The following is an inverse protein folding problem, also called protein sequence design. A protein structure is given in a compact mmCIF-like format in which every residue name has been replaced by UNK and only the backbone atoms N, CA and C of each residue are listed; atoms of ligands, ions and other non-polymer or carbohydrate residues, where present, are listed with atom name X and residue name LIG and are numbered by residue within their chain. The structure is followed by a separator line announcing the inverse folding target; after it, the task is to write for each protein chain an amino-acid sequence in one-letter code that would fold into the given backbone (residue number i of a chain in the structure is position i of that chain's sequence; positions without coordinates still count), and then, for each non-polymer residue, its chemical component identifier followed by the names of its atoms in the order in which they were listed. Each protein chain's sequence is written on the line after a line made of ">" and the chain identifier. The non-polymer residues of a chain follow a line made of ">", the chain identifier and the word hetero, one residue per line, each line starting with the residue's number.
data_IF_332941998748
#
_entry.id   IF_332941998748
#
_cell.length_a   1.000
_cell.length_b   1.000
_cell.length_c   1.000
_cell.angle_alpha   90.00
_cell.angle_beta   90.00
_cell.angle_gamma   90.00
#
_symmetry.space_group_name_H-M   'P 1'
#
loop_
_entity.id
_entity.type
_entity.pdbx_description
1 polymer ?
#
# COMPACT_ATOMS: atom_id res chain seq x y z
N UNK A 1 85.50 14.90 -25.19
CA UNK A 1 84.81 15.82 -24.72
C UNK A 1 84.26 16.82 -25.46
N UNK A 2 83.03 16.70 -26.42
CA UNK A 2 81.92 17.80 -27.18
C UNK A 2 82.44 18.95 -27.48
N UNK A 3 81.79 18.85 -29.02
CA UNK A 3 81.60 20.24 -29.55
C UNK A 3 80.59 20.11 -30.94
N UNK A 4 79.06 20.01 -30.76
CA UNK A 4 78.25 20.54 -31.69
C UNK A 4 78.85 20.52 -33.50
N UNK A 5 77.92 20.58 -34.24
CA UNK A 5 76.52 20.95 -34.61
C UNK A 5 76.43 19.94 -35.88
N UNK A 6 75.26 20.31 -36.96
CA UNK A 6 74.41 19.08 -37.23
C UNK A 6 74.26 19.28 -38.54
N UNK A 7 72.84 18.23 -39.21
CA UNK A 7 72.59 18.58 -40.37
C UNK A 7 71.32 17.72 -40.82
N UNK A 8 70.17 18.08 -41.46
CA UNK A 8 69.00 17.55 -41.95
C UNK A 8 69.09 16.37 -42.65
N UNK A 9 68.16 15.89 -43.19
CA UNK A 9 67.69 14.82 -44.00
C UNK A 9 66.01 15.11 -44.31
N UNK A 10 65.71 14.70 -45.23
CA UNK A 10 64.58 15.33 -46.13
C UNK A 10 64.21 13.84 -46.90
N UNK A 11 62.72 13.26 -46.60
CA UNK A 11 62.22 12.44 -47.15
C UNK A 11 61.61 12.30 -48.66
N UNK A 12 62.02 11.57 -49.13
CA UNK A 12 61.28 11.29 -50.49
C UNK A 12 60.73 10.20 -51.06
N UNK A 13 59.43 10.27 -50.91
CA UNK A 13 58.75 9.47 -51.94
C UNK A 13 59.13 8.50 -53.13
N UNK A 14 58.25 7.33 -53.25
CA UNK A 14 57.19 6.57 -54.19
C UNK A 14 57.35 5.28 -54.34
N UNK A 15 56.17 5.01 -54.11
CA UNK A 15 55.26 3.83 -54.93
C UNK A 15 55.69 2.71 -55.49
N UNK A 16 54.52 1.56 -54.93
CA UNK A 16 53.90 0.72 -56.26
C UNK A 16 52.85 -0.35 -55.61
N UNK A 17 51.93 -0.65 -56.81
CA UNK A 17 50.59 -0.72 -57.33
C UNK A 17 49.95 -1.99 -57.30
N UNK A 18 48.46 -1.82 -56.62
CA UNK A 18 47.31 -2.41 -56.66
C UNK A 18 46.93 -4.23 -56.55
N UNK A 19 45.98 -4.63 -56.44
CA UNK A 19 44.39 -4.51 -56.97
C UNK A 19 43.08 -4.87 -55.89
N UNK A 20 42.22 -4.51 -56.68
CA UNK A 20 40.65 -4.63 -56.20
C UNK A 20 40.32 -6.07 -56.09
N UNK A 21 39.56 -6.11 -55.10
CA UNK A 21 38.30 -7.33 -55.13
C UNK A 21 37.16 -7.27 -54.70
N UNK A 22 35.98 -6.66 -54.62
CA UNK A 22 35.03 -7.41 -54.34
C UNK A 22 34.10 -7.07 -52.68
N UNK A 23 33.52 -5.79 -52.61
CA UNK A 23 32.58 -5.70 -51.52
C UNK A 23 31.81 -7.26 -51.86
N UNK A 24 31.43 -7.44 -50.31
CA UNK A 24 30.26 -8.28 -49.65
C UNK A 24 29.75 -7.94 -48.84
N UNK A 25 28.14 -7.61 -48.47
CA UNK A 25 27.63 -7.26 -47.55
C UNK A 25 27.40 -8.34 -46.94
N UNK A 26 27.92 -8.34 -45.76
CA UNK A 26 26.73 -8.93 -44.27
C UNK A 26 26.96 -8.62 -43.21
N UNK A 27 26.15 -7.98 -42.31
CA UNK A 27 25.37 -8.06 -41.17
C UNK A 27 26.21 -7.02 -39.82
N UNK A 28 25.61 -6.02 -39.42
CA UNK A 28 25.57 -5.61 -38.53
C UNK A 28 25.07 -6.49 -37.35
N UNK A 29 25.77 -6.99 -37.12
CA UNK A 29 25.62 -7.37 -35.42
C UNK A 29 25.63 -6.18 -34.36
N UNK A 30 24.42 -5.66 -34.25
CA UNK A 30 24.16 -4.67 -33.07
C UNK A 30 24.08 -5.43 -31.82
N UNK A 31 25.36 -4.88 -30.94
CA UNK A 31 25.52 -5.74 -29.38
C UNK A 31 24.28 -5.37 -28.34
N UNK A 32 23.03 -5.52 -29.04
CA UNK A 32 22.11 -5.66 -27.95
C UNK A 32 22.80 -5.61 -26.53
N UNK A 33 23.26 -5.03 -25.70
CA UNK A 33 22.81 -4.91 -24.68
C UNK A 33 21.69 -4.59 -24.15
N UNK A 34 20.95 -5.98 -24.06
CA UNK A 34 19.57 -5.99 -23.21
C UNK A 34 20.19 -5.76 -21.94
N UNK A 35 19.96 -4.62 -21.57
CA UNK A 35 19.84 -4.40 -20.15
C UNK A 35 19.02 -4.89 -19.46
N UNK A 36 18.95 -5.92 -18.84
CA UNK A 36 17.72 -6.58 -18.09
C UNK A 36 17.66 -5.23 -16.89
N UNK A 37 16.72 -4.63 -16.97
CA UNK A 37 16.02 -4.47 -16.11
C UNK A 37 15.37 -5.57 -14.99
N UNK A 38 16.19 -6.04 -13.70
CA UNK A 38 15.49 -6.67 -12.67
C UNK A 38 14.64 -6.08 -12.63
N UNK A 39 13.52 -6.74 -12.63
CA UNK A 39 11.74 -6.74 -12.35
C UNK A 39 11.84 -7.03 -10.75
N UNK A 40 11.90 -5.80 -10.26
CA UNK A 40 12.14 -5.75 -8.85
C UNK A 40 10.62 -6.56 -8.26
N UNK A 41 10.61 -7.97 -7.27
CA UNK A 41 9.78 -8.48 -6.89
C UNK A 41 8.58 -7.36 -6.80
N UNK A 42 8.66 -6.20 -5.87
CA UNK A 42 7.52 -5.73 -5.44
C UNK A 42 7.84 -4.20 -6.53
N UNK A 43 7.00 -3.74 -7.04
CA UNK A 43 6.91 -2.38 -7.10
C UNK A 43 7.38 -1.40 -6.50
N UNK A 44 8.65 -0.33 -6.91
CA UNK A 44 8.53 0.71 -6.08
C UNK A 44 7.85 1.46 -5.45
N UNK A 45 7.53 2.06 -4.44
CA UNK A 45 6.74 2.71 -3.69
C UNK A 45 7.14 4.19 -3.88
N UNK A 46 5.62 5.47 -4.28
CA UNK A 46 6.14 6.54 -3.83
C UNK A 46 5.17 8.00 -3.54
N UNK A 47 5.40 8.76 -3.35
CA UNK A 47 4.19 9.70 -2.80
C UNK A 47 4.23 11.14 -4.18
N UNK A 48 2.98 11.42 -4.44
CA UNK A 48 2.59 12.44 -5.00
C UNK A 48 1.25 12.68 -4.98
N UNK A 49 1.55 14.16 -4.30
CA UNK A 49 0.24 14.82 -3.30
C UNK A 49 -0.17 14.21 -1.87
N UNK A 50 -1.44 13.38 -2.31
CA UNK A 50 -1.86 12.67 -0.93
C UNK A 50 -2.04 11.32 -1.45
N UNK A 51 -1.68 11.01 -2.26
CA UNK A 51 -1.48 9.56 -2.93
C UNK A 51 -0.13 8.73 -2.70
N UNK A 52 -0.20 7.58 -2.53
CA UNK A 52 0.72 7.13 -2.68
C UNK A 52 0.77 5.76 -3.97
N UNK A 53 1.86 5.92 -4.82
CA UNK A 53 1.87 5.36 -5.97
C UNK A 53 2.78 3.58 -5.76
N UNK A 54 2.28 2.69 -6.62
CA UNK A 54 3.39 1.46 -6.52
C UNK A 54 3.66 1.48 -8.47
N UNK A 55 4.49 1.90 -8.36
CA UNK A 55 5.25 1.91 -9.72
C UNK A 55 4.79 3.19 -10.73
N UNK A 56 3.41 2.99 -11.68
CA UNK A 56 3.44 4.30 -11.88
C UNK A 56 1.78 4.33 -11.43
N UNK A 57 0.76 3.67 -10.80
CA UNK A 57 -0.51 3.65 -10.25
C UNK A 57 -0.57 3.79 -9.35
N UNK A 58 -1.70 4.92 -8.62
CA UNK A 58 -2.49 4.89 -7.70
C UNK A 58 -2.93 3.25 -6.54
N UNK A 59 -1.84 2.27 -5.52
CA UNK A 59 -2.29 1.89 -5.24
C UNK A 59 -2.48 1.22 -3.91
N UNK A 60 -3.78 0.44 -3.01
CA UNK A 60 -3.33 0.31 -2.10
C UNK A 60 -3.01 -0.85 -1.31
N UNK A 61 -2.55 -1.32 -0.37
CA UNK A 61 -2.30 -2.62 -0.11
C UNK A 61 -2.72 -2.90 1.41
N UNK A 62 -2.70 -4.43 1.39
CA UNK A 62 -3.40 -4.87 2.92
C UNK A 62 -2.31 -5.77 3.54
N UNK A 63 -2.29 -5.44 4.87
CA UNK A 63 -1.72 -6.46 5.73
C UNK A 63 -1.69 -6.69 6.90
N UNK A 64 -0.24 -7.20 7.87
CA UNK A 64 -0.80 -7.57 9.05
C UNK A 64 0.65 -6.94 9.57
N UNK A 65 0.29 -6.51 10.90
CA UNK A 65 0.86 -5.97 12.03
C UNK A 65 1.78 -6.89 12.62
N UNK A 66 2.93 -7.59 12.85
CA UNK A 66 3.07 -8.40 13.86
C UNK A 66 2.91 -7.60 15.80
N UNK A 67 3.05 -8.06 16.70
CA UNK A 67 2.75 -7.71 17.97
C UNK A 67 4.17 -7.28 18.59
N UNK A 68 4.26 -6.62 19.59
CA UNK A 68 5.86 -6.03 20.10
C UNK A 68 7.12 -7.27 20.09
N UNK A 69 8.40 -6.89 19.08
CA UNK A 69 9.09 -8.17 19.30
C UNK A 69 9.76 -8.08 20.54
N UNK A 70 9.52 -7.50 22.05
CA UNK A 70 9.96 -7.21 23.46
C UNK A 70 10.75 -9.01 23.55
N UNK A 71 11.53 -9.28 24.36
CA UNK A 71 11.89 -10.50 24.76
C UNK A 71 10.23 -10.75 25.82
N UNK A 72 10.35 -11.56 25.71
CA UNK A 72 9.61 -12.32 26.63
C UNK A 72 7.83 -11.88 27.07
N UNK A 73 7.39 -11.30 25.68
CA UNK A 73 5.79 -10.34 25.35
C UNK A 73 5.41 -11.24 24.77
N UNK A 74 5.52 -12.47 24.50
CA UNK A 74 5.05 -13.72 23.61
C UNK A 74 4.83 -13.42 21.97
N UNK A 75 5.18 -11.74 21.97
CA UNK A 75 4.92 -11.27 20.19
C UNK A 75 5.68 -12.18 19.62
N UNK A 76 7.37 -11.85 20.32
CA UNK A 76 8.61 -12.47 19.29
C UNK A 76 8.91 -13.75 19.20
N UNK A 77 8.10 -15.11 19.44
CA UNK A 77 7.61 -15.77 18.35
C UNK A 77 7.21 -16.24 17.15
N UNK A 78 6.85 -15.39 16.54
CA UNK A 78 5.76 -14.93 15.48
C UNK A 78 6.98 -14.18 14.96
N UNK A 79 8.04 -13.71 15.08
CA UNK A 79 8.95 -12.85 14.40
C UNK A 79 9.56 -14.29 13.60
N UNK A 80 9.06 -14.70 12.28
CA UNK A 80 9.70 -15.76 11.94
C UNK A 80 9.39 -16.03 10.89
N UNK A 81 10.38 -16.80 9.34
CA UNK A 81 10.26 -16.60 8.22
C UNK A 81 8.89 -17.31 7.61
N UNK A 82 8.43 -18.45 8.46
CA UNK A 82 7.32 -19.14 8.10
C UNK A 82 6.29 -18.18 8.49
N UNK A 83 6.28 -17.48 9.63
CA UNK A 83 5.63 -16.46 10.08
C UNK A 83 4.87 -15.72 8.13
N UNK A 84 5.54 -15.56 8.30
CA UNK A 84 5.68 -14.48 6.83
C UNK A 84 5.23 -15.06 5.48
N UNK A 85 5.74 -16.43 5.58
CA UNK A 85 5.06 -17.16 4.67
C UNK A 85 4.18 -17.28 4.64
N UNK A 86 3.38 -18.11 5.99
CA UNK A 86 2.12 -18.13 5.67
C UNK A 86 1.19 -16.85 5.39
N UNK A 87 1.52 -15.22 5.95
CA UNK A 87 0.41 -14.59 5.62
C UNK A 87 0.92 -13.75 4.51
N UNK A 88 1.89 -14.49 3.59
CA UNK A 88 1.85 -14.39 1.71
C UNK A 88 0.73 -15.48 1.50
N UNK A 89 1.11 -16.96 1.93
CA UNK A 89 0.66 -18.04 1.08
C UNK A 89 -1.25 -18.57 1.68
N UNK A 90 -1.09 -17.55 2.92
CA UNK A 90 -2.77 -18.18 3.32
C UNK A 90 -3.53 -16.96 3.53
N UNK A 91 -3.18 -16.28 3.82
CA UNK A 91 -3.57 -14.66 4.16
C UNK A 91 -3.82 -13.95 2.62
N UNK A 92 -3.10 -13.79 1.65
CA UNK A 92 -2.79 -13.26 0.75
C UNK A 92 -2.21 -11.74 1.12
N UNK A 93 -1.14 -11.59 2.54
CA UNK A 93 -1.19 -10.58 2.83
C UNK A 93 -0.10 -9.88 1.98
N UNK A 94 -0.09 -8.31 1.73
CA UNK A 94 1.14 -7.79 0.44
C UNK A 94 2.47 -7.12 1.55
N UNK A 95 1.58 -6.65 3.11
CA UNK A 95 2.17 -5.87 4.04
C UNK A 95 3.06 -7.27 4.84
N UNK A 96 4.01 -6.59 5.54
CA UNK A 96 3.94 -7.48 6.93
C UNK A 96 5.01 -6.41 7.57
N UNK A 97 4.21 -5.99 9.18
CA UNK A 97 4.61 -4.79 9.73
C UNK A 97 5.86 -5.54 10.84
N UNK A 98 6.78 -4.90 10.69
CA UNK A 98 8.01 -5.28 12.33
C UNK A 98 7.86 -4.45 13.55
N UNK A 99 7.09 -4.36 14.22
CA UNK A 99 6.69 -3.58 15.48
C UNK A 99 8.15 -3.93 16.50
N UNK A 100 9.17 -3.06 16.40
CA UNK A 100 10.54 -3.23 17.29
C UNK A 100 10.17 -2.44 18.39
N UNK A 101 9.68 -3.51 19.55
CA UNK A 101 9.62 -2.47 20.63
C UNK A 101 11.03 -1.59 21.52
N UNK A 102 11.10 -0.34 21.76
CA UNK A 102 12.34 0.16 22.07
C UNK A 102 12.80 0.75 23.61
N UNK A 103 11.45 1.32 24.46
CA UNK A 103 12.16 1.85 25.98
C UNK A 103 11.52 0.72 26.76
N UNK A 104 10.57 -0.35 26.21
CA UNK A 104 9.84 -1.28 27.34
C UNK A 104 10.89 -2.25 27.54
N UNK A 105 10.24 -3.08 28.53
CA UNK A 105 11.63 -4.14 29.23
C UNK A 105 11.64 -5.48 27.89
N UNK A 106 12.63 -5.80 27.81
CA UNK A 106 13.17 -6.69 26.54
C UNK A 106 12.89 -5.97 25.12
N UNK A 107 12.84 -4.70 25.09
CA UNK A 107 12.75 -3.99 24.09
C UNK A 107 14.79 -3.39 23.21
N UNK A 108 14.26 -3.01 22.54
CA UNK A 108 15.36 -2.98 21.63
C UNK A 108 16.45 -2.22 22.34
N UNK A 109 16.32 -0.82 23.60
CA UNK A 109 17.40 -0.55 24.48
C UNK A 109 18.07 -1.43 25.39
N UNK A 110 17.39 -2.35 25.45
CA UNK A 110 18.15 -3.26 26.61
C UNK A 110 18.71 -4.17 26.25
N UNK A 111 17.96 -4.73 24.85
CA UNK A 111 18.60 -5.78 23.91
C UNK A 111 18.69 -5.36 22.51
N UNK A 112 19.38 -4.29 21.90
CA UNK A 112 20.11 -4.30 20.58
C UNK A 112 19.66 -5.26 19.84
N UNK A 113 20.69 -6.48 20.26
CA UNK A 113 21.27 -7.51 19.05
C UNK A 113 20.01 -8.30 18.64
N UNK A 114 19.60 -8.96 19.86
CA UNK A 114 18.27 -9.82 19.52
C UNK A 114 17.08 -9.31 19.12
N UNK A 115 16.79 -7.86 19.26
CA UNK A 115 15.11 -7.22 18.69
C UNK A 115 15.72 -6.93 16.88
N UNK A 116 16.92 -6.92 16.52
CA UNK A 116 17.58 -5.81 15.39
C UNK A 116 17.31 -7.25 14.32
N UNK A 117 17.86 -8.59 15.35
CA UNK A 117 17.75 -9.83 14.69
C UNK A 117 16.54 -10.02 13.98
N UNK A 118 15.15 -10.01 15.27
CA UNK A 118 14.13 -10.37 14.52
C UNK A 118 13.18 -9.69 13.45
N UNK A 119 13.72 -8.16 13.67
CA UNK A 119 13.49 -7.60 12.60
C UNK A 119 13.90 -7.95 11.48
N UNK A 120 15.44 -8.08 11.15
CA UNK A 120 16.40 -8.68 10.19
C UNK A 120 15.52 -9.63 9.33
N UNK A 121 15.21 -10.74 10.16
CA UNK A 121 14.55 -12.28 10.12
C UNK A 121 13.13 -11.83 9.12
N UNK A 122 12.48 -11.01 9.95
CA UNK A 122 10.71 -10.29 9.15
C UNK A 122 11.44 -9.98 7.37
N UNK A 123 12.03 -8.64 7.31
CA UNK A 123 12.40 -7.96 6.36
C UNK A 123 13.44 -9.43 5.11
N UNK A 124 14.23 -10.02 6.03
CA UNK A 124 14.70 -10.39 4.67
C UNK A 124 13.52 -11.94 4.16
N UNK A 125 12.62 -12.30 5.24
CA UNK A 125 11.53 -13.41 4.67
C UNK A 125 10.25 -12.22 3.86
N UNK A 126 10.55 -11.31 4.42
CA UNK A 126 9.30 -10.59 3.24
C UNK A 126 9.90 -9.78 1.84
N UNK A 127 11.18 -9.67 1.77
CA UNK A 127 11.78 -9.63 0.33
C UNK A 127 11.89 -10.84 -0.63
N UNK A 128 11.87 -12.41 0.37
CA UNK A 128 12.01 -13.43 -0.24
C UNK A 128 10.78 -14.50 -0.72
N UNK A 129 9.91 -13.35 -0.40
CA UNK A 129 8.08 -13.62 -0.51
C UNK A 129 7.36 -12.56 -1.39
N UNK A 130 8.19 -11.88 -1.57
CA UNK A 130 7.48 -10.79 -2.74
C UNK A 130 6.94 -9.90 -1.88
N UNK A 131 6.50 -9.12 -0.37
CA UNK A 131 6.14 -8.59 0.08
C UNK A 131 6.65 -7.15 0.27
N UNK A 132 6.15 -6.20 0.83
CA UNK A 132 6.32 -5.26 1.41
C UNK A 132 6.65 -5.34 3.05
N UNK A 133 7.42 -4.64 3.71
CA UNK A 133 7.96 -4.86 5.28
C UNK A 133 7.79 -3.35 5.47
N UNK A 134 7.39 -3.46 6.93
CA UNK A 134 7.06 -2.23 7.07
C UNK A 134 8.38 -2.62 8.38
N UNK A 135 9.37 -1.43 8.75
CA UNK A 135 10.23 -1.57 9.67
C UNK A 135 9.91 -0.68 10.55
N UNK A 136 9.30 -0.98 12.01
CA UNK A 136 8.30 0.15 12.84
C UNK A 136 9.51 -0.03 13.88
N UNK A 137 9.86 1.64 14.06
CA UNK A 137 10.66 1.80 15.48
C UNK A 137 8.96 2.13 16.85
N UNK A 138 8.84 0.88 17.47
CA UNK A 138 7.85 0.50 17.92
C UNK A 138 7.92 1.78 19.53
N UNK A 139 7.64 2.53 19.23
CA UNK A 139 7.77 3.64 20.49
C UNK A 139 6.48 4.85 20.40
N UNK A 140 6.74 5.35 22.06
CA UNK A 140 5.59 6.42 22.31
C UNK A 140 6.65 7.57 22.57
N UNK A 141 8.33 6.93 23.19
CA UNK A 141 8.73 8.45 23.30
C UNK A 141 10.18 8.31 22.38
N UNK A 142 9.85 8.31 21.16
CA UNK A 142 11.55 8.26 19.92
C UNK A 142 12.31 9.46 19.90
N UNK A 143 11.51 10.06 20.36
CA UNK A 143 12.36 12.29 20.23
C UNK A 143 13.25 11.89 21.76
N UNK A 144 13.19 11.09 22.82
CA UNK A 144 14.17 10.37 23.91
C UNK A 144 15.23 10.09 23.31
N UNK A 145 15.21 9.42 22.51
CA UNK A 145 16.16 8.41 22.27
C UNK A 145 16.63 8.81 20.61
N UNK A 146 16.88 9.97 20.32
CA UNK A 146 17.01 10.24 18.82
C UNK A 146 18.23 9.67 18.02
N UNK A 147 19.32 9.51 18.90
CA UNK A 147 20.81 8.98 18.50
C UNK A 147 20.53 7.57 17.79
N UNK A 148 19.80 6.52 19.13
CA UNK A 148 19.98 5.50 19.09
C UNK A 148 18.74 5.10 17.53
N UNK A 149 17.57 5.87 17.47
CA UNK A 149 16.90 5.63 16.43
C UNK A 149 17.49 5.93 15.06
N UNK A 150 18.50 7.12 14.85
CA UNK A 150 19.21 7.57 13.76
C UNK A 150 20.14 6.52 13.72
N UNK A 151 20.97 5.91 14.39
CA UNK A 151 21.63 4.73 14.28
C UNK A 151 21.39 3.65 13.74
N UNK A 152 20.15 3.12 14.27
CA UNK A 152 19.42 1.96 13.85
C UNK A 152 18.94 2.88 12.41
N UNK A 153 18.28 2.98 11.73
CA UNK A 153 17.94 3.60 10.38
C UNK A 153 19.16 3.77 9.66
N UNK A 154 19.57 4.15 10.08
CA UNK A 154 21.02 4.43 8.82
C UNK A 154 21.64 2.87 8.42
N UNK A 155 21.75 2.12 10.00
CA UNK A 155 22.02 0.46 9.54
C UNK A 155 21.22 -0.11 8.63
N UNK A 156 19.83 0.03 8.84
CA UNK A 156 18.86 -0.37 7.94
C UNK A 156 18.94 -0.25 6.57
N UNK A 157 18.76 1.50 6.05
CA UNK A 157 18.56 2.14 4.97
C UNK A 157 20.50 1.18 4.42
N UNK A 158 21.30 1.15 4.90
CA UNK A 158 22.75 0.80 4.30
C UNK A 158 22.70 -1.14 4.14
N UNK A 159 22.08 -1.30 4.63
CA UNK A 159 21.36 -2.87 4.47
C UNK A 159 20.43 -3.17 3.82
N UNK A 160 19.34 -2.53 3.62
CA UNK A 160 18.30 -3.04 2.78
C UNK A 160 18.02 -1.56 1.73
N UNK A 161 18.26 -0.43 1.94
CA UNK A 161 17.77 0.85 1.58
C UNK A 161 17.70 0.71 -0.15
N UNK A 162 17.93 -0.48 -0.70
CA UNK A 162 18.26 -0.96 -2.18
C UNK A 162 16.85 -1.94 -2.79
N UNK A 163 16.18 -2.32 -1.47
CA UNK A 163 15.31 -2.98 -1.91
C UNK A 163 13.87 -2.16 -1.48
N UNK A 164 13.16 -2.63 -2.88
CA UNK A 164 12.15 -1.41 -2.62
C UNK A 164 10.59 -1.88 -1.56
N UNK A 165 10.66 -2.99 -1.49
CA UNK A 165 10.04 -3.54 -0.16
C UNK A 165 10.02 -3.42 0.46
N UNK A 166 11.13 -2.19 1.19
CA UNK A 166 11.03 -1.50 2.75
C UNK A 166 10.34 -0.31 2.38
N UNK A 167 9.76 0.08 3.84
CA UNK A 167 9.35 0.89 4.33
C UNK A 167 9.75 1.45 5.82
N UNK A 168 10.35 2.53 6.12
CA UNK A 168 10.74 2.59 7.15
C UNK A 168 9.56 3.37 7.88
N UNK A 169 9.06 3.04 9.11
CA UNK A 169 8.29 3.69 10.40
C UNK A 169 9.26 4.20 11.54
N UNK A 170 9.20 5.56 11.27
CA UNK A 170 10.18 6.01 12.38
C UNK A 170 9.97 6.22 13.75
N UNK A 171 8.21 6.64 13.95
CA UNK A 171 7.57 6.33 15.03
C UNK A 171 6.26 6.29 15.22
N UNK A 172 6.25 4.45 15.77
CA UNK A 172 5.14 4.57 16.25
C UNK A 172 4.00 5.33 16.53
N UNK A 173 3.70 5.61 17.54
CA UNK A 173 2.49 6.56 18.70
C UNK A 173 3.21 7.61 19.60
N UNK A 174 3.46 9.11 19.29
CA UNK A 174 3.29 9.88 19.91
C UNK A 174 2.26 10.55 20.22
N UNK A 175 2.49 10.10 21.73
CA UNK A 175 1.49 10.64 22.85
C UNK A 175 1.06 12.31 22.70
N UNK A 176 0.54 12.80 23.41
CA UNK A 176 0.38 14.37 23.50
C UNK A 176 1.26 15.23 23.24
N UNK A 177 2.41 15.10 22.39
CA UNK A 177 2.94 15.81 22.32
C UNK A 177 3.49 16.84 20.96
N UNK A 178 4.18 17.66 20.75
CA UNK A 178 3.50 18.78 19.59
C UNK A 178 3.97 18.66 18.39
N UNK A 179 3.50 18.52 17.35
CA UNK A 179 3.90 18.00 15.76
C UNK A 179 4.94 18.80 15.42
N UNK A 180 5.22 20.17 15.73
CA UNK A 180 6.07 21.53 15.39
C UNK A 180 7.43 21.48 15.83
N UNK A 181 7.29 21.00 17.20
CA UNK A 181 8.04 20.87 18.55
C UNK A 181 9.29 20.33 18.72
N UNK A 182 8.70 19.36 18.54
CA UNK A 182 8.96 17.68 18.91
C UNK A 182 9.40 16.96 17.82
N UNK A 183 7.74 16.23 17.38
CA UNK A 183 8.09 15.13 16.34
C UNK A 183 8.46 15.64 15.30
N UNK A 184 8.34 16.75 14.04
CA UNK A 184 9.01 17.23 13.26
C UNK A 184 10.13 17.12 13.14
N UNK A 185 11.08 17.97 14.23
CA UNK A 185 12.14 17.59 13.91
C UNK A 185 13.26 16.82 15.20
N UNK A 186 12.64 15.29 15.11
CA UNK A 186 13.08 14.42 15.64
C UNK A 186 12.99 13.41 14.65
N UNK A 187 12.05 13.71 13.41
CA UNK A 187 12.03 13.05 12.05
C UNK A 187 12.36 13.73 10.91
N UNK A 188 12.88 14.81 11.22
CA UNK A 188 13.81 15.39 10.21
C UNK A 188 15.33 14.89 9.78
N UNK A 189 15.92 14.77 11.42
CA UNK A 189 16.96 14.12 11.67
C UNK A 189 17.27 12.90 11.36
N UNK A 190 16.04 11.97 11.49
CA UNK A 190 15.73 10.19 10.84
C UNK A 190 15.91 10.32 9.78
N UNK A 191 14.85 11.11 9.27
CA UNK A 191 15.08 10.87 7.36
C UNK A 191 16.01 11.22 6.78
N UNK A 192 17.23 12.21 7.75
CA UNK A 192 18.04 12.86 7.11
C UNK A 192 19.35 11.89 7.20
N UNK A 193 18.90 11.05 8.20
CA UNK A 193 19.45 10.08 8.56
C UNK A 193 19.80 8.78 7.16
N UNK A 194 18.77 8.83 6.72
CA UNK A 194 18.35 7.16 6.14
C UNK A 194 18.27 8.18 4.64
N UNK A 195 17.76 9.39 4.07
CA UNK A 195 18.08 10.18 3.16
C UNK A 195 19.61 10.08 2.61
N UNK A 196 20.69 10.31 3.08
CA UNK A 196 22.04 9.79 2.97
C UNK A 196 22.20 8.62 2.68
N UNK A 197 21.81 7.82 2.65
CA UNK A 197 22.15 6.00 2.35
C UNK A 197 20.55 5.80 1.02
N UNK A 198 19.71 5.79 1.39
CA UNK A 198 18.54 5.72 0.35
C UNK A 198 17.47 6.58 -0.14
N UNK A 199 17.50 6.96 -0.99
CA UNK A 199 16.97 8.50 -1.70
C UNK A 199 15.63 8.41 -1.81
N UNK A 200 15.10 7.08 -1.80
CA UNK A 200 14.04 6.52 -2.30
C UNK A 200 12.53 5.95 -1.82
N UNK A 201 13.57 5.02 -1.20
CA UNK A 201 12.10 3.96 -0.09
C UNK A 201 10.85 5.21 0.68
N UNK A 202 10.13 4.82 0.74
CA UNK A 202 8.60 5.47 1.71
C UNK A 202 9.35 5.69 3.40
N UNK A 203 8.98 6.77 3.93
CA UNK A 203 8.78 6.77 4.91
C UNK A 203 7.62 6.86 5.54
N UNK A 204 7.26 6.73 6.58
CA UNK A 204 6.39 7.10 7.44
C UNK A 204 6.19 7.54 8.77
N UNK A 205 5.78 8.62 9.34
CA UNK A 205 6.06 9.36 10.13
C UNK A 205 4.46 9.30 11.12
N UNK A 206 4.53 9.19 12.95
CA UNK A 206 4.02 9.02 13.39
C UNK A 206 3.23 10.69 13.45
N UNK A 207 2.08 10.46 14.17
CA UNK A 207 1.26 11.76 14.19
C UNK A 207 1.38 12.12 15.68
N UNK A 208 0.58 13.14 16.55
CA UNK A 208 0.19 13.14 17.98
C UNK A 208 -0.69 12.40 18.22
N UNK A 209 -0.92 12.49 19.51
CA UNK A 209 -2.30 11.50 19.97
C UNK A 209 -2.17 9.91 19.50
N UNK A 210 -1.54 9.15 19.82
CA UNK A 210 -1.32 8.31 19.00
C UNK A 210 -1.76 7.79 18.02
N UNK A 211 -1.26 8.78 17.16
CA UNK A 211 -0.77 8.77 15.51
C UNK A 211 -2.62 9.52 14.87
N UNK A 212 -3.08 10.05 15.65
CA UNK A 212 -4.41 10.25 15.38
C UNK A 212 -4.60 12.26 14.68
N UNK A 213 -3.85 12.94 14.84
CA UNK A 213 -3.95 14.26 14.92
C UNK A 213 -2.82 14.22 13.40
N UNK A 214 -2.91 13.80 12.38
CA UNK A 214 -2.86 14.02 10.73
C UNK A 214 -3.38 15.00 10.19
N UNK A 215 -4.24 15.60 10.91
CA UNK A 215 -4.98 17.07 10.31
C UNK A 215 -3.73 18.29 11.20
N UNK A 216 -3.39 17.94 12.02
CA UNK A 216 -2.12 19.06 12.55
C UNK A 216 -1.29 18.50 11.92
N UNK A 217 -0.49 17.82 11.69
CA UNK A 217 0.67 17.28 10.55
C UNK A 217 0.45 17.95 9.31
N UNK A 218 -0.90 17.97 8.34
CA UNK A 218 -0.68 18.37 7.64
C UNK A 218 -0.56 19.82 6.98
N UNK A 219 -1.12 20.60 8.52
CA UNK A 219 -0.57 21.95 8.22
C UNK A 219 0.87 22.63 8.45
N UNK A 220 1.80 21.82 8.81
CA UNK A 220 3.29 22.13 8.60
C UNK A 220 3.82 20.94 7.90
N UNK A 221 3.25 20.52 7.06
CA UNK A 221 4.51 18.81 6.14
C UNK A 221 5.66 18.96 6.37
N UNK A 222 6.79 17.92 6.61
CA UNK A 222 7.90 17.74 6.25
C UNK A 222 8.39 17.82 4.80
N UNK A 223 9.38 18.34 4.32
CA UNK A 223 9.69 18.99 3.55
C UNK A 223 10.78 17.74 2.96
N UNK A 224 9.86 16.48 2.05
CA UNK A 224 10.96 15.62 1.76
C UNK A 224 10.30 14.68 0.79
N UNK A 225 11.22 13.73 0.60
CA UNK A 225 10.62 12.95 -0.95
C UNK A 225 9.81 11.56 0.05
N UNK A 226 8.83 10.97 -0.71
CA UNK A 226 8.10 9.58 -0.31
C UNK A 226 8.02 9.90 0.71
N UNK A 227 7.36 11.09 1.63
CA UNK A 227 6.70 11.04 2.94
C UNK A 227 5.40 10.71 3.20
N UNK A 228 4.83 10.12 4.22
CA UNK A 228 3.67 9.60 4.73
C UNK A 228 3.29 9.84 6.06
N UNK A 229 2.12 9.89 6.42
CA UNK A 229 1.91 10.34 7.87
C UNK A 229 1.03 9.16 8.06
N UNK A 230 1.89 8.53 9.65
CA UNK A 230 0.44 7.98 10.36
C UNK A 230 -0.80 7.47 10.98
N UNK A 231 -1.85 7.09 10.36
CA UNK A 231 -2.98 7.32 11.02
C UNK A 231 -3.14 5.81 11.73
N UNK A 232 -3.61 5.86 13.33
CA UNK A 232 -3.79 4.40 13.64
C UNK A 232 -5.39 4.59 14.10
N UNK A 233 -6.29 4.13 14.23
CA UNK A 233 -7.52 3.93 14.66
C UNK A 233 -7.87 2.02 14.99
N UNK A 234 -8.64 2.66 15.97
CA UNK A 234 -9.58 1.13 17.16
C UNK A 234 -10.96 1.50 16.63
N UNK A 235 -11.71 0.23 15.87
CA UNK A 235 -12.92 0.42 15.33
C UNK A 235 -13.48 0.54 16.50
N UNK A 236 -13.81 0.10 17.77
CA UNK A 236 -14.44 -0.11 19.26
C UNK A 236 -14.48 1.56 19.58
N UNK A 237 -13.64 2.29 19.19
CA UNK A 237 -13.08 3.61 19.84
C UNK A 237 -13.08 4.71 19.27
N UNK A 238 -13.01 4.27 17.97
CA UNK A 238 -12.30 5.57 16.63
C UNK A 238 -13.37 5.50 15.41
N UNK A 239 -14.10 6.30 15.28
CA UNK A 239 -15.67 6.56 13.74
C UNK A 239 -15.03 7.97 13.08
N UNK A 240 -16.43 8.31 12.89
CA UNK A 240 -16.70 9.38 11.91
C UNK A 240 -15.53 10.61 12.10
N UNK A 241 -15.44 11.22 13.63
CA UNK A 241 -14.16 12.17 13.62
C UNK A 241 -12.98 11.80 13.25
N UNK A 242 -12.67 10.96 13.67
CA UNK A 242 -11.35 10.22 12.98
C UNK A 242 -10.95 10.24 11.60
N UNK A 243 -11.96 9.70 10.71
CA UNK A 243 -12.09 9.95 9.26
C UNK A 243 -12.05 10.95 9.05
N UNK A 244 -12.99 12.13 9.94
CA UNK A 244 -12.87 13.69 9.27
C UNK A 244 -11.61 14.67 9.50
N UNK A 245 -10.60 14.01 10.25
CA UNK A 245 -9.64 14.04 10.55
C UNK A 245 -8.58 13.92 9.28
N UNK A 246 -8.69 12.67 8.98
CA UNK A 246 -7.72 12.11 7.36
C UNK A 246 -8.26 12.68 6.44
N UNK A 247 -10.06 12.76 6.03
CA UNK A 247 -9.91 13.69 5.26
C UNK A 247 -9.49 15.22 4.90
N UNK A 248 -9.06 16.29 6.13
CA UNK A 248 -8.57 17.63 6.46
C UNK A 248 -7.48 16.92 6.05
N UNK A 249 -6.48 16.08 6.49
CA UNK A 249 -5.11 15.91 5.92
C UNK A 249 -4.94 15.99 4.90
N UNK A 250 -5.71 14.67 3.82
CA UNK A 250 -5.39 14.31 2.51
C UNK A 250 -5.76 15.49 1.70
N UNK A 251 -6.94 16.64 2.14
CA UNK A 251 -7.48 17.46 1.21
C UNK A 251 -6.05 18.84 1.66
N UNK A 252 -5.45 18.93 2.81
CA UNK A 252 -4.04 19.53 2.73
C UNK A 252 -3.01 19.11 2.37
N UNK A 253 -3.31 17.55 1.11
CA UNK A 253 -2.21 17.76 0.53
C UNK A 253 -0.97 16.29 0.77
N UNK A 254 -1.29 15.80 2.13
CA UNK A 254 -0.24 14.82 2.75
C UNK A 254 -0.81 13.39 2.67
N UNK A 255 -0.26 12.36 1.80
CA UNK A 255 -0.33 11.26 1.78
C UNK A 255 -0.47 10.41 3.69
N UNK A 256 -1.16 9.62 3.47
CA UNK A 256 -1.51 8.67 4.81
C UNK A 256 -1.09 7.36 4.43
N UNK A 257 -1.15 6.69 5.60
CA UNK A 257 -0.33 5.20 5.67
C UNK A 257 -1.27 4.39 7.01
N UNK A 258 -2.32 3.54 7.17
CA UNK A 258 -2.91 2.95 8.59
C UNK A 258 -1.73 2.22 8.86
N UNK A 259 -0.04 2.58 9.30
CA UNK A 259 0.48 1.14 9.66
C UNK A 259 -0.07 0.70 10.67
N UNK A 260 -1.09 0.81 11.38
CA UNK A 260 -1.69 0.04 12.89
C UNK A 260 -3.36 0.37 12.69
N UNK A 261 -4.03 -0.65 12.94
CA UNK A 261 -5.45 -0.71 13.16
C UNK A 261 -5.99 -1.62 13.60
N UNK A 262 -7.29 -1.87 14.04
CA UNK A 262 -7.99 -3.17 15.17
C UNK A 262 -9.45 -2.78 14.96
N UNK A 263 -10.05 -4.06 15.19
CA UNK A 263 -10.84 -4.36 15.16
C UNK A 263 -12.05 -4.29 16.33
N UNK A 264 -11.40 -4.19 17.38
CA UNK A 264 -11.62 -3.76 18.57
C UNK A 264 -11.42 -2.63 19.16
N UNK A 265 -11.94 -2.64 20.33
CA UNK A 265 -11.56 -1.74 21.51
C UNK A 265 -10.26 -0.91 21.43
N UNK A 266 -9.45 0.43 21.55
CA UNK A 266 -7.94 0.64 21.53
C UNK A 266 -7.14 0.58 22.59
N UNK A 267 -8.10 -0.47 23.90
CA UNK A 267 -7.28 -0.72 24.77
C UNK A 267 -6.40 -2.57 24.71
N UNK A 268 -6.98 -2.59 22.96
CA UNK A 268 -6.49 -4.44 22.37
C UNK A 268 -7.43 -5.42 22.50
N UNK A 269 -9.01 -5.11 23.41
CA UNK A 269 -10.04 -6.07 23.73
C UNK A 269 -11.39 -5.41 23.68
N UNK A 270 -12.18 -6.70 23.86
CA UNK A 270 -13.73 -6.60 23.68
C UNK A 270 -13.92 -7.31 22.00
N UNK A 271 -15.14 -7.21 22.14
CA UNK A 271 -15.82 -7.84 20.84
C UNK A 271 -14.95 -6.88 19.74
N UNK A 272 -15.40 -7.96 18.20
CA UNK A 272 -15.06 -6.89 17.08
C UNK A 272 -16.22 -5.80 16.58
N UNK A 273 -16.07 -4.89 16.55
CA UNK A 273 -17.38 -3.91 16.40
C UNK A 273 -17.41 -4.22 14.47
N UNK A 274 -17.87 -5.05 14.34
CA UNK A 274 -18.25 -5.02 12.82
C UNK A 274 -18.50 -3.96 12.02
N UNK A 275 -19.81 -3.02 11.79
CA UNK A 275 -20.00 -2.05 11.46
C UNK A 275 -18.93 -1.15 11.23
N UNK A 276 -18.62 -0.68 12.04
CA UNK A 276 -17.53 0.40 11.98
C UNK A 276 -16.33 -0.10 11.78
N UNK A 277 -15.48 -1.34 11.55
CA UNK A 277 -14.87 -1.99 10.87
C UNK A 277 -15.06 -1.54 9.93
N UNK A 278 -16.68 -2.58 9.09
CA UNK A 278 -16.53 -2.10 7.49
C UNK A 278 -16.72 -0.96 6.97
N UNK A 279 -16.99 0.33 7.67
CA UNK A 279 -17.39 1.44 7.47
C UNK A 279 -15.47 2.28 7.64
N UNK A 280 -14.29 1.61 8.34
CA UNK A 280 -13.48 2.25 8.08
C UNK A 280 -12.63 1.74 7.28
N UNK A 281 -12.81 0.22 6.63
CA UNK A 281 -12.34 -0.84 5.65
C UNK A 281 -12.64 0.38 4.19
N UNK A 282 -14.13 0.63 4.47
CA UNK A 282 -14.68 1.18 2.65
C UNK A 282 -13.68 2.62 2.73
N UNK A 283 -13.83 3.67 3.83
CA UNK A 283 -13.06 4.60 3.80
C UNK A 283 -11.58 4.62 3.44
N UNK A 284 -10.62 3.13 3.59
CA UNK A 284 -9.58 3.23 3.28
C UNK A 284 -9.14 2.59 1.85
N UNK A 285 -10.20 1.87 1.28
CA UNK A 285 -10.05 1.19 0.11
C UNK A 285 -10.58 2.72 -0.80
N UNK A 286 -11.75 3.94 -0.45
CA UNK A 286 -11.87 4.94 -1.26
C UNK A 286 -10.91 5.98 -1.38
N UNK A 287 -10.39 5.87 -0.40
CA UNK A 287 -9.29 6.52 -0.36
C UNK A 287 -7.43 6.39 -1.01
N UNK A 288 -7.97 4.95 -1.11
CA UNK A 288 -6.74 3.91 -1.82
C UNK A 288 -5.27 3.97 -0.50
N UNK A 289 -5.90 4.06 0.71
CA UNK A 289 -5.11 3.87 2.07
C UNK A 289 -4.57 2.50 2.46
N UNK A 290 -3.24 2.19 2.30
CA UNK A 290 -2.73 1.14 2.57
C UNK A 290 -2.39 1.16 4.11
N UNK A 291 -3.12 0.16 4.77
CA UNK A 291 -3.11 -0.67 5.69
C UNK A 291 -2.50 -2.38 6.46
N UNK A 292 -2.13 -2.18 7.42
CA UNK A 292 -1.39 -3.46 8.20
C UNK A 292 -2.39 -3.16 9.82
N UNK A 293 -3.08 -4.53 9.73
CA UNK A 293 -3.72 -4.73 10.85
C UNK A 293 -3.41 -5.44 12.42
N UNK A 294 -3.28 -4.47 13.45
CA UNK A 294 -2.93 -5.40 15.06
C UNK A 294 -3.98 -6.30 15.93
N UNK A 295 -3.56 -7.32 16.22
CA UNK A 295 -2.34 -7.83 15.40
C UNK A 295 -2.22 -9.48 15.57
N UNK A 296 -1.04 -10.11 14.61
CA UNK A 296 -0.54 -11.12 14.94
C UNK A 296 -0.16 -11.57 15.76
N UNK A 297 -0.65 -12.20 16.29
CA UNK A 297 -0.43 -12.87 17.62
C UNK A 297 -1.17 -14.06 18.44
N UNK A 298 -1.03 -14.53 19.82
CA UNK A 298 -2.27 -15.04 20.31
C UNK A 298 -2.34 -14.85 21.69
N UNK A 299 -2.39 -13.55 22.00
CA UNK A 299 -2.04 -13.01 23.33
C UNK A 299 -3.74 -13.18 23.73
N UNK A 300 -4.43 -13.38 24.90
CA UNK A 300 -5.66 -13.25 25.37
C UNK A 300 -6.34 -12.16 25.42
N UNK A 301 -6.57 -11.61 24.47
CA UNK A 301 -7.32 -10.60 24.28
C UNK A 301 -8.04 -10.47 22.56
N UNK A 302 -8.96 -9.54 22.50
CA UNK A 302 -10.02 -9.25 21.54
C UNK A 302 -9.07 -9.37 19.74
N UNK A 303 -8.03 -8.47 20.07
CA UNK A 303 -7.14 -7.63 19.03
C UNK A 303 -6.87 -8.85 18.59
N UNK A 304 -6.38 -10.33 19.34
CA UNK A 304 -4.92 -10.92 18.72
C UNK A 304 -5.79 -11.91 17.63
N UNK A 305 -5.42 -11.95 16.25
CA UNK A 305 -5.42 -12.89 15.38
C UNK A 305 -5.92 -14.29 15.33
N UNK A 306 -5.43 -15.22 16.98
CA UNK A 306 -4.97 -16.38 17.51
C UNK A 306 -5.69 -16.37 18.84
N UNK A 307 -6.11 -17.71 18.80
CA UNK A 307 -6.17 -18.07 20.50
C UNK A 307 -5.09 -18.52 20.76
N UNK A 308 -4.77 -18.14 22.60
CA UNK A 308 -3.82 -18.66 23.39
C UNK A 308 -3.18 -20.37 23.03
N UNK A 309 -1.96 -20.00 22.06
CA UNK A 309 -0.95 -21.02 22.11
C UNK A 309 -1.69 -21.98 21.00
N UNK A 310 -2.39 -21.66 20.11
CA UNK A 310 -2.85 -22.16 18.86
C UNK A 310 -2.93 -21.42 17.68
N UNK A 311 -3.04 -21.92 16.62
CA UNK A 311 -3.30 -21.03 15.39
C UNK A 311 -4.72 -21.26 14.83
N UNK A 312 -5.91 -21.49 15.81
CA UNK A 312 -7.13 -20.71 15.42
C UNK A 312 -7.52 -19.77 15.75
N UNK A 313 -8.22 -19.11 14.48
CA UNK A 313 -8.23 -17.71 14.49
C UNK A 313 -9.14 -17.52 15.85
N UNK A 314 -9.26 -16.31 16.11
CA UNK A 314 -10.33 -15.30 17.22
C UNK A 314 -11.33 -14.75 15.85
N UNK A 315 -12.42 -14.48 16.25
CA UNK A 315 -13.49 -13.18 15.57
C UNK A 315 -12.56 -12.15 14.66
N UNK A 316 -11.52 -11.05 15.52
CA UNK A 316 -11.01 -10.67 15.01
C UNK A 316 -10.07 -11.31 13.65
N UNK A 317 -9.24 -12.38 13.98
CA UNK A 317 -8.55 -13.24 13.03
C UNK A 317 -9.34 -13.58 11.70
N UNK A 318 -10.61 -14.16 12.18
CA UNK A 318 -11.27 -14.15 11.30
C UNK A 318 -12.05 -13.11 10.06
N UNK A 319 -12.65 -12.15 10.68
CA UNK A 319 -12.29 -10.55 9.96
C UNK A 319 -11.86 -10.42 8.96
N UNK A 320 -10.49 -9.95 9.91
CA UNK A 320 -9.04 -9.39 9.24
C UNK A 320 -8.84 -10.47 7.76
N UNK A 321 -8.59 -11.93 8.38
CA UNK A 321 -8.19 -12.28 6.98
C UNK A 321 -9.73 -12.71 5.66
N UNK A 322 -10.28 -12.60 6.25
CA UNK A 322 -11.12 -11.83 5.00
C UNK A 322 -11.02 -10.21 4.66
N UNK A 323 -10.69 -9.56 5.24
CA UNK A 323 -10.33 -8.46 4.88
C UNK A 323 -9.01 -8.45 3.64
N UNK A 324 -8.44 -8.84 4.47
CA UNK A 324 -6.70 -8.92 3.34
C UNK A 324 -7.12 -9.42 2.19
N UNK A 325 -7.50 -11.11 2.78
CA UNK A 325 -7.76 -11.64 1.17
C UNK A 325 -8.81 -11.19 -0.27
N UNK A 326 -9.66 -10.40 0.55
CA UNK A 326 -10.44 -9.42 -0.44
C UNK A 326 -10.01 -8.35 -0.75
N UNK A 327 -8.57 -7.66 -0.33
CA UNK A 327 -8.36 -5.92 -0.82
C UNK A 327 -8.18 -6.08 -2.36
N UNK A 328 -8.14 -5.20 -2.67
CA UNK A 328 -8.46 -4.80 -4.19
C UNK A 328 -7.27 -4.65 -5.74
N UNK A 329 -6.08 -4.70 -4.73
CA UNK A 329 -4.63 -4.71 -4.96
C UNK A 329 -4.18 -6.02 -4.67
N UNK A 330 -3.26 -6.74 -4.82
CA UNK A 330 -2.25 -7.80 -4.43
C UNK A 330 -1.45 -7.91 -5.45
N UNK A 331 -0.12 -8.49 -4.69
CA UNK A 331 1.37 -8.07 -5.37
C UNK A 331 1.69 -9.24 -6.29
N UNK A 332 0.53 -10.22 -7.01
CA UNK A 332 0.11 -11.10 -7.78
C UNK A 332 -0.28 -9.95 -9.33
N UNK A 333 -1.23 -8.90 -8.97
CA UNK A 333 -1.81 -8.55 -10.34
C UNK A 333 -0.95 -8.33 -10.99
N UNK A 334 -0.66 -8.32 -12.36
CA UNK A 334 -0.56 -7.97 -12.86
C UNK A 334 -0.30 -6.40 -13.44
N UNK A 335 0.85 -6.09 -13.43
CA UNK A 335 1.24 -4.19 -13.89
C UNK A 335 -0.19 -3.99 -15.03
N UNK A 336 -0.93 -2.92 -13.90
CA UNK A 336 -2.52 -2.50 -15.36
C UNK A 336 -1.57 -1.61 -16.24
N UNK A 337 -1.49 -2.81 -17.74
CA UNK A 337 -1.17 -1.37 -18.93
C UNK A 337 -2.60 -0.55 -19.15
N UNK A 338 -1.59 0.18 -19.02
CA UNK A 338 -2.52 1.64 -19.64
C UNK A 338 -3.34 1.74 -20.82
N UNK A 339 -4.57 1.53 -20.67
CA UNK A 339 -5.86 1.17 -21.65
C UNK A 339 -5.44 2.07 -22.74
N UNK A 340 -4.93 1.85 -23.69
CA UNK A 340 -4.17 2.26 -25.03
C UNK A 340 -5.36 2.29 -25.96
N UNK A 341 -5.64 3.04 -26.39
CA UNK A 341 -7.41 3.46 -27.47
C UNK A 341 -6.66 3.64 -29.01
N UNK A 342 -5.81 2.63 -28.94
CA UNK A 342 -5.58 2.95 -30.76
C UNK A 342 -4.76 1.61 -31.06
N UNK A 343 -5.59 0.32 -30.94
CA UNK A 343 -5.39 -0.51 -31.54
C UNK A 343 -6.70 -1.05 -32.72
N UNK A 344 -6.59 -1.19 -33.80
CA UNK A 344 -7.46 -1.34 -34.74
C UNK A 344 -7.74 -2.94 -35.21
N UNK A 345 -9.17 -3.08 -34.92
CA UNK A 345 -9.49 -4.66 -34.93
C UNK A 345 -9.40 -5.12 -35.93
N UNK A 346 -8.66 -6.69 -36.17
CA UNK A 346 -8.57 -7.33 -37.43
C UNK A 346 -9.71 -8.38 -37.27
N UNK A 347 -10.79 -8.28 -38.17
CA UNK A 347 -11.75 -9.40 -38.10
C UNK A 347 -11.54 -10.74 -39.10
N UNK A 348 -11.72 -11.68 -38.04
CA UNK A 348 -11.42 -12.82 -38.88
C UNK A 348 -11.73 -14.05 -37.67
N UNK A 349 -12.92 -14.19 -36.95
CA UNK A 349 -13.82 -15.47 -36.38
C UNK A 349 -14.56 -15.54 -36.37
N UNK A 350 -15.40 -16.82 -36.49
CA UNK A 350 -16.69 -17.20 -36.87
C UNK A 350 -17.49 -17.15 -35.78
N UNK A 351 -19.23 -16.61 -35.87
CA UNK A 351 -19.97 -16.13 -34.80
C UNK A 351 -20.55 -17.48 -34.19
N UNK A 352 -20.00 -17.44 -32.61
CA UNK A 352 -21.53 -18.48 -32.10
C UNK A 352 -22.41 -17.59 -31.47
N UNK A 353 -23.29 -18.18 -31.58
CA UNK A 353 -24.70 -17.49 -31.04
C UNK A 353 -25.42 -17.68 -29.78
N UNK A 354 -24.74 -16.84 -29.04
CA UNK A 354 -25.81 -16.56 -27.85
C UNK A 354 -25.12 -15.74 -26.50
N UNK A 355 -24.60 -14.35 -26.79
CA UNK A 355 -25.28 -13.41 -25.81
C UNK A 355 -25.46 -12.22 -26.56
N UNK A 356 -26.36 -11.46 -26.32
CA UNK A 356 -27.43 -9.85 -26.22
C UNK A 356 -25.88 -9.45 -25.79
N UNK A 357 -25.42 -8.38 -26.62
CA UNK A 357 -24.50 -7.55 -26.40
C UNK A 357 -24.90 -6.10 -25.50
N UNK A 358 -23.48 -6.00 -24.92
CA UNK A 358 -23.73 -4.61 -25.26
C UNK A 358 -23.75 -3.38 -26.17
N UNK A 359 -24.86 -2.22 -25.71
CA UNK A 359 -25.06 -1.42 -26.74
C UNK A 359 -25.57 -0.02 -26.45
N UNK A 360 -24.36 0.91 -25.36
CA UNK A 360 -24.84 1.95 -25.47
C UNK A 360 -24.60 2.66 -26.05
N UNK A 361 -25.93 2.93 -26.45
CA UNK A 361 -27.07 4.00 -27.51
C UNK A 361 -27.79 4.69 -27.04
N UNK A 362 -27.63 6.26 -26.58
CA UNK A 362 -28.30 6.73 -25.73
C UNK A 362 -29.81 7.03 -26.26
N UNK A 363 -30.09 6.04 -27.35
CA UNK A 363 -31.38 6.03 -27.73
C UNK A 363 -32.16 5.12 -27.83
N UNK A 364 -31.88 3.88 -26.48
CA UNK A 364 -32.77 2.99 -26.14
C UNK A 364 -34.24 3.10 -25.19
N UNK A 365 -34.95 3.41 -25.63
CA UNK A 365 -36.17 3.59 -24.64
C UNK A 365 -36.49 1.92 -23.65
N UNK A 366 -36.19 2.10 -22.58
CA UNK A 366 -36.58 0.92 -22.17
C UNK A 366 -38.21 0.79 -21.59
N UNK A 367 -38.71 -0.38 -21.84
CA UNK A 367 -39.86 -0.40 -20.97
C UNK A 367 -39.75 -0.28 -19.54
N UNK A 368 -40.30 0.78 -18.74
CA UNK A 368 -40.05 0.47 -17.53
C UNK A 368 -41.19 0.43 -16.49
N UNK A 369 -42.43 -0.36 -17.05
CA UNK A 369 -43.51 -1.09 -16.74
C UNK A 369 -43.18 -2.50 -15.45
N UNK A 370 -43.30 -1.91 -14.57
CA UNK A 370 -43.10 -2.89 -13.56
C UNK A 370 -42.07 -2.98 -12.58
N UNK A 371 -41.03 -1.88 -12.86
CA UNK A 371 -40.07 -1.44 -11.94
C UNK A 371 -39.98 -0.83 -10.82
N UNK A 372 -39.55 -0.66 -9.52
CA UNK A 372 -39.72 -0.15 -8.77
C UNK A 372 -39.36 1.27 -8.99
N UNK A 373 -40.01 2.61 -8.78
CA UNK A 373 -39.34 3.81 -8.54
C UNK A 373 -39.42 4.09 -6.92
N UNK A 374 -38.00 4.82 -7.29
CA UNK A 374 -37.40 5.48 -6.26
C UNK A 374 -38.50 6.49 -5.43
N UNK A 375 -38.22 6.05 -3.74
CA UNK A 375 -37.17 5.54 -3.21
C UNK A 375 -38.25 3.96 -2.61
N UNK A 376 -38.59 3.49 -3.55
CA UNK A 376 -39.10 1.85 -3.23
C UNK A 376 -38.36 1.02 -3.55
N UNK A 377 -37.09 0.95 -2.37
CA UNK A 377 -36.68 -0.03 -2.55
C UNK A 377 -37.05 -1.91 -2.94
N UNK A 378 -36.15 -2.64 -3.48
CA UNK A 378 -36.80 -3.90 -4.29
C UNK A 378 -35.87 -4.93 -3.27
N UNK A 379 -35.24 -4.82 -2.04
CA UNK A 379 -34.27 -5.79 -1.59
C UNK A 379 -34.21 -5.64 -0.03
N UNK A 380 -34.85 -6.27 1.04
CA UNK A 380 -34.63 -6.45 2.28
C UNK A 380 -33.26 -7.17 2.82
N UNK A 381 -32.41 -6.82 4.06
CA UNK A 381 -31.54 -7.15 4.62
C UNK A 381 -31.85 -8.85 5.35
N UNK A 382 -32.74 -9.09 5.96
CA UNK A 382 -33.16 -10.24 6.37
C UNK A 382 -34.69 -10.70 5.89
N UNK A 383 -35.02 -11.62 6.29
CA UNK A 383 -36.40 -12.57 5.93
C UNK A 383 -37.26 -11.76 6.84
N UNK A 384 -38.33 -10.97 6.51
CA UNK A 384 -39.36 -9.86 6.94
C UNK A 384 -39.14 -8.67 7.91
N UNK A 385 -38.32 -8.11 7.21
CA UNK A 385 -37.89 -6.69 7.38
C UNK A 385 -38.69 -6.32 6.12
N UNK A 386 -38.44 -4.96 6.39
CA UNK A 386 -38.37 -3.48 5.19
C UNK A 386 -37.45 -3.84 3.67
N UNK A 387 -37.86 -3.48 2.81
CA UNK A 387 -37.19 -3.24 1.58
C UNK A 387 -36.90 -1.96 2.22
N UNK A 388 -34.95 -1.95 1.82
CA UNK A 388 -34.03 -0.83 2.29
C UNK A 388 -32.97 -0.76 1.39
N UNK A 389 -32.89 -1.49 0.55
CA UNK A 389 -32.03 -1.40 -0.59
C UNK A 389 -32.15 -2.02 -2.05
N UNK A 390 -31.09 -1.95 -2.93
CA UNK A 390 -31.00 -1.99 -4.12
C UNK A 390 -30.12 -4.09 -4.12
N UNK A 391 -30.12 -4.80 -4.73
CA UNK A 391 -28.84 -5.57 -5.13
C UNK A 391 -28.52 -5.73 -6.22
N UNK A 392 -27.01 -6.64 -6.41
CA UNK A 392 -26.35 -6.11 -7.60
C UNK A 392 -27.67 -6.41 -8.80
N UNK A 393 -27.73 -5.94 -9.49
CA UNK A 393 -28.46 -6.36 -11.05
C UNK A 393 -29.85 -6.10 -10.70
N UNK A 394 -30.36 -5.31 -9.71
CA UNK A 394 -31.73 -4.62 -9.36
C UNK A 394 -31.93 -3.74 -10.26
N UNK A 395 -32.90 -3.38 -11.18
CA UNK A 395 -33.38 -2.42 -11.52
C UNK A 395 -34.20 -1.07 -10.44
N UNK A 396 -33.99 -0.13 -10.82
CA UNK A 396 -34.35 1.23 -10.65
C UNK A 396 -35.18 2.17 -11.37
N UNK A 397 -36.48 3.12 -11.72
CA UNK A 397 -36.75 4.01 -11.82
C UNK A 397 -36.61 5.31 -11.31
N UNK A 398 -35.98 6.46 -11.67
CA UNK A 398 -35.93 7.40 -11.21
C UNK A 398 -35.32 8.62 -12.16
N UNK A 399 -36.47 9.94 -12.10
CA UNK A 399 -36.73 11.18 -13.23
C UNK A 399 -36.61 10.34 -14.87
N UNK A 400 -37.88 9.46 -14.82
CA UNK A 400 -37.67 8.72 -16.33
C UNK A 400 -36.67 8.20 -16.53
N UNK A 401 -35.47 7.77 -15.86
CA UNK A 401 -34.55 6.86 -16.39
C UNK A 401 -34.86 5.41 -15.35
N UNK A 402 -34.43 4.75 -16.24
CA UNK A 402 -33.99 3.30 -15.92
C UNK A 402 -32.39 2.77 -15.19
N UNK A 403 -32.37 2.41 -13.85
CA UNK A 403 -31.15 2.61 -13.60
C UNK A 403 -30.75 1.18 -13.34
N UNK A 404 -29.72 0.54 -13.57
CA UNK A 404 -29.18 -1.18 -12.33
C UNK A 404 -27.97 -1.02 -11.48
N UNK A 405 -28.38 -1.23 -10.84
CA UNK A 405 -27.31 -1.52 -9.38
C UNK A 405 -26.26 -2.47 -9.68
N UNK A 406 -25.11 -1.65 -9.75
CA UNK A 406 -23.94 -2.52 -9.68
C UNK A 406 -23.72 -3.59 -9.13
N UNK A 407 -23.66 -2.99 -7.43
CA UNK A 407 -23.39 -3.83 -6.27
C UNK A 407 -24.61 -3.29 -5.42
N UNK A 408 -24.25 -3.85 -4.06
CA UNK A 408 -25.21 -3.26 -3.29
C UNK A 408 -25.47 -2.03 -2.93
N UNK A 409 -27.09 -1.38 -2.86
CA UNK A 409 -26.74 0.56 -2.73
C UNK A 409 -27.96 0.40 -2.24
N UNK A 410 -28.10 1.67 -1.46
CA UNK A 410 -29.13 2.30 -0.55
C UNK A 410 -29.27 3.53 -1.05
N UNK A 411 -28.29 3.98 -2.32
CA UNK A 411 -28.18 5.66 -2.52
C UNK A 411 -29.09 5.90 -3.32
N UNK A 412 -29.51 6.93 -3.86
CA UNK A 412 -30.04 7.89 -4.60
C UNK A 412 -29.86 6.95 -6.46
N UNK A 413 -30.87 6.45 -7.15
CA UNK A 413 -30.00 6.21 -8.44
C UNK A 413 -29.49 7.23 -9.19
N UNK A 414 -28.51 6.58 -10.26
CA UNK A 414 -27.46 7.66 -10.78
C UNK A 414 -26.61 9.15 -9.63
N UNK A 415 -26.77 8.73 -7.95
CA UNK A 415 -26.05 9.93 -7.50
C UNK A 415 -24.13 9.21 -7.50
N UNK A 416 -23.98 8.19 -7.83
CA UNK A 416 -22.34 7.58 -7.47
C UNK A 416 -22.18 6.59 -8.44
N UNK A 417 -21.07 5.45 -8.60
CA UNK A 417 -21.09 4.65 -9.22
C UNK A 417 -21.36 3.40 -8.95
N UNK A 418 -22.29 3.27 -7.92
CA UNK A 418 -23.38 2.06 -7.52
C UNK A 418 -24.22 1.16 -9.01
N UNK A 419 -24.94 2.47 -9.46
CA UNK A 419 -26.08 2.60 -10.71
C UNK A 419 -25.15 2.57 -12.03
N UNK A 420 -25.88 2.33 -12.81
CA UNK A 420 -25.68 2.03 -14.51
C UNK A 420 -26.61 2.70 -14.58
N UNK A 421 -26.67 3.82 -15.51
CA UNK A 421 -27.65 4.25 -16.56
C UNK A 421 -27.93 3.17 -17.60
N UNK A 422 -29.23 2.60 -17.85
CA UNK A 422 -29.74 1.82 -18.64
C UNK A 422 -30.35 2.11 -19.83
N UNK A 423 -31.25 3.16 -19.42
CA UNK A 423 -31.69 4.25 -20.57
C UNK A 423 -32.97 5.10 -20.15
N UNK A 424 -33.74 5.50 -20.73
CA UNK A 424 -34.77 6.79 -20.60
C UNK A 424 -36.21 5.53 -20.32
N UNK A 425 -37.02 5.86 -19.62
CA UNK A 425 -38.57 5.22 -19.67
C UNK A 425 -39.75 5.98 -20.38
N UNK A 426 -40.35 5.49 -21.22
CA UNK A 426 -40.97 6.43 -22.14
C UNK A 426 -42.56 6.20 -21.40
N UNK A 427 -43.49 6.58 -21.02
CA UNK A 427 -44.74 6.91 -20.64
C UNK A 427 -45.93 6.23 -21.76
#
# INVERSE_FOLDING_TARGET
>A
MSYLHPRTQRSSIKKHRFPVKKLAVACLGGLLIGLSQQAWAVESLSVSGNKIYAGNTIKSFSGNSLFWSNNEWGGEKFYTAETVKMLREEWNSSIVRASMGIQEEGGYLEDPAGNKAKVETVVDAAIANDMYVIIDWHSHHAEDNVDEAVSFFREMAQKYGDKPNVIYEIYNEPLQISWDNVIKPYAEKVIAAIRAIDPDNLIVVGTPTWSQDVDIASWNPINGTNIAYTLHFYAGTHGQYLRDKANTAMNNGIALFVTEWGTVNADGDGNVNEAETDTWINFLKDHDLSNANWALNDKKEGASTFYPDTMTLTPSGTKVKSIIANWPHHLDDAPDTPDNPDTPDNPDTPDNPDNPGDNSDPSQTGDCSGVNIYPNWTSKDWEGGGYTHNNAGDYMVYQDKLYQANWYTSSMPGSDGSWTLVGNCTN
#
